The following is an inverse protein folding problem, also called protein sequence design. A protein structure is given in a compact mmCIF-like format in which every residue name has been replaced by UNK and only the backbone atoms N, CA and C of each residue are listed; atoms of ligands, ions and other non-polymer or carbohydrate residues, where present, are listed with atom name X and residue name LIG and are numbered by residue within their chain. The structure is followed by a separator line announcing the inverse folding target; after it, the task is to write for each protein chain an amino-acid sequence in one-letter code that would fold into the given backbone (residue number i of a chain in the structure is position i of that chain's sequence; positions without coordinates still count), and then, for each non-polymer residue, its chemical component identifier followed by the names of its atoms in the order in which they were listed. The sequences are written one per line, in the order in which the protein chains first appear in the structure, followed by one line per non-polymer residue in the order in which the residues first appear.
data_IF_219223060758
#
_entry.id   IF_219223060758
#
_cell.length_a   1.000
_cell.length_b   1.000
_cell.length_c   1.000
_cell.angle_alpha   90.00
_cell.angle_beta   90.00
_cell.angle_gamma   90.00
#
_symmetry.space_group_name_H-M   'P 1'
#
loop_
_entity.id
_entity.type
_entity.pdbx_description
1 polymer ?
#
# COMPACT_ATOMS: atom_id res chain seq x y z
N UNK A 1 2.81 11.52 -31.59
CA UNK A 1 3.33 10.08 -31.59
C UNK A 1 2.39 9.75 -32.21
N UNK A 2 3.10 8.93 -33.33
CA UNK A 2 2.36 8.12 -34.24
C UNK A 2 1.97 6.45 -33.75
N UNK A 3 0.58 6.36 -33.20
CA UNK A 3 -0.04 5.33 -32.79
C UNK A 3 0.03 4.60 -33.77
N UNK A 4 1.15 3.26 -34.02
CA UNK A 4 1.44 2.19 -34.86
C UNK A 4 -0.07 1.16 -34.29
N UNK A 5 -0.64 1.24 -35.34
CA UNK A 5 -1.92 0.26 -34.98
C UNK A 5 -1.28 -1.51 -35.47
N UNK A 6 -1.11 -2.17 -34.31
CA UNK A 6 -0.40 -3.60 -34.25
C UNK A 6 -1.69 -4.46 -34.98
N UNK A 7 -1.12 -4.27 -35.89
CA UNK A 7 -1.43 -5.89 -36.58
C UNK A 7 -2.71 -6.94 -35.45
N UNK A 8 -3.54 -6.76 -35.54
CA UNK A 8 -4.21 -8.69 -34.69
C UNK A 8 -3.70 -9.47 -35.34
N UNK A 9 -3.11 -10.47 -34.84
CA UNK A 9 -3.25 -11.92 -35.20
C UNK A 9 -3.85 -12.65 -35.49
N UNK A 10 -4.22 -13.21 -36.67
CA UNK A 10 -5.29 -14.23 -37.03
C UNK A 10 -4.85 -15.56 -36.30
N UNK A 11 -6.18 -15.86 -35.05
CA UNK A 11 -5.85 -16.81 -34.21
C UNK A 11 -6.99 -18.07 -34.90
N UNK A 12 -6.76 -18.90 -34.73
CA UNK A 12 -8.00 -20.15 -35.17
C UNK A 12 -8.67 -20.12 -33.99
N UNK A 13 -10.67 -20.30 -34.69
CA UNK A 13 -11.06 -20.37 -33.89
C UNK A 13 -11.96 -21.90 -33.69
N UNK A 14 -11.37 -23.20 -33.82
CA UNK A 14 -12.08 -24.20 -34.17
C UNK A 14 -12.62 -24.58 -32.90
N UNK A 15 -11.61 -24.96 -31.95
CA UNK A 15 -12.07 -25.21 -30.63
C UNK A 15 -12.77 -24.25 -29.36
N UNK A 16 -13.08 -24.76 -28.49
CA UNK A 16 -14.09 -24.18 -27.16
C UNK A 16 -12.65 -23.41 -26.29
N UNK A 17 -11.96 -23.90 -26.11
CA UNK A 17 -10.82 -23.54 -25.79
C UNK A 17 -10.12 -22.40 -26.16
N UNK A 18 -9.88 -21.97 -27.36
CA UNK A 18 -9.33 -21.09 -28.40
C UNK A 18 -10.33 -20.04 -28.22
N UNK A 19 -11.35 -19.82 -28.54
CA UNK A 19 -12.70 -19.25 -27.74
C UNK A 19 -12.72 -18.05 -26.99
N UNK A 20 -12.32 -19.12 -25.76
CA UNK A 20 -12.54 -18.90 -24.51
C UNK A 20 -10.94 -17.76 -24.37
N UNK A 21 -10.29 -18.18 -25.35
CA UNK A 21 -8.77 -17.49 -25.04
C UNK A 21 -8.67 -15.87 -25.82
N UNK A 22 -9.37 -16.16 -26.80
CA UNK A 22 -8.96 -15.18 -27.70
C UNK A 22 -10.57 -13.90 -28.14
N UNK A 23 -11.68 -14.09 -27.55
CA UNK A 23 -12.92 -13.54 -27.44
C UNK A 23 -12.53 -12.35 -26.46
N UNK A 24 -11.94 -10.65 -26.97
CA UNK A 24 -11.64 -10.07 -26.17
C UNK A 24 -13.27 -9.65 -25.88
N UNK A 25 -13.10 -9.61 -24.57
CA UNK A 25 -14.53 -8.94 -23.69
C UNK A 25 -14.11 -7.51 -22.90
N UNK A 26 -13.29 -7.27 -22.74
CA UNK A 26 -12.96 -6.34 -21.93
C UNK A 26 -13.35 -4.98 -22.52
N UNK A 27 -13.91 -4.84 -23.60
CA UNK A 27 -14.78 -3.25 -24.03
C UNK A 27 -15.89 -3.36 -23.69
N UNK A 28 -16.54 -4.51 -23.32
CA UNK A 28 -17.79 -5.09 -22.71
C UNK A 28 -17.81 -4.31 -21.55
N UNK A 29 -16.75 -5.35 -20.48
CA UNK A 29 -16.14 -5.17 -19.25
C UNK A 29 -16.75 -3.47 -18.69
N UNK A 30 -15.34 -2.89 -19.55
CA UNK A 30 -15.23 -1.64 -19.45
C UNK A 30 -16.18 -0.87 -19.55
N UNK A 31 -17.23 -1.17 -20.66
CA UNK A 31 -18.08 -0.16 -20.57
C UNK A 31 -19.21 -0.52 -19.28
N UNK A 32 -19.91 -1.87 -18.60
CA UNK A 32 -20.53 -2.37 -17.88
C UNK A 32 -19.99 -1.26 -16.34
N UNK A 33 -18.47 -1.54 -16.08
CA UNK A 33 -17.82 -1.10 -15.24
C UNK A 33 -17.84 0.60 -14.84
N UNK A 34 -17.71 1.40 -16.08
CA UNK A 34 -18.14 2.52 -16.38
C UNK A 34 -19.74 3.31 -15.92
N UNK A 35 -20.83 2.31 -16.31
CA UNK A 35 -22.08 2.57 -16.13
C UNK A 35 -22.06 2.03 -14.87
N UNK A 36 -21.95 1.18 -13.71
CA UNK A 36 -21.67 1.29 -12.79
C UNK A 36 -20.90 2.27 -12.00
N UNK A 37 -20.10 2.79 -12.21
CA UNK A 37 -19.06 4.04 -11.64
C UNK A 37 -20.08 4.86 -11.84
N UNK A 38 -20.81 5.34 -13.22
CA UNK A 38 -21.50 6.01 -13.07
C UNK A 38 -23.05 6.32 -12.26
N UNK A 39 -23.71 5.25 -12.23
CA UNK A 39 -24.53 4.94 -11.29
C UNK A 39 -24.32 5.79 -9.65
N UNK A 40 -23.16 4.91 -9.54
CA UNK A 40 -22.40 5.32 -8.04
C UNK A 40 -22.14 6.71 -7.84
N UNK A 41 -21.69 7.74 -8.46
CA UNK A 41 -21.53 9.24 -9.00
C UNK A 41 -22.30 9.76 -8.97
N UNK A 42 -23.60 9.26 -9.65
CA UNK A 42 -24.58 9.86 -9.69
C UNK A 42 -25.33 10.37 -11.29
N UNK A 43 -25.54 11.59 -11.43
CA UNK A 43 -26.22 11.95 -12.66
C UNK A 43 -24.85 11.80 -14.17
N UNK A 44 -24.89 11.07 -15.47
CA UNK A 44 -23.95 11.24 -16.02
C UNK A 44 -23.49 12.38 -16.44
N UNK A 45 -22.32 12.23 -17.22
CA UNK A 45 -21.74 14.04 -17.07
C UNK A 45 -22.15 14.50 -18.56
N UNK A 46 -22.97 13.95 -19.42
CA UNK A 46 -23.77 13.93 -20.47
C UNK A 46 -25.41 14.76 -20.26
N UNK A 47 -25.64 13.93 -18.88
CA UNK A 47 -27.12 14.87 -19.12
C UNK A 47 -26.87 15.51 -18.02
N UNK A 48 -26.08 16.40 -17.55
CA UNK A 48 -25.72 17.08 -16.33
C UNK A 48 -25.67 18.57 -17.10
N UNK A 49 -26.72 19.50 -16.94
CA UNK A 49 -26.47 20.92 -17.50
C UNK A 49 -25.33 21.44 -17.18
N UNK A 50 -24.87 22.48 -18.07
CA UNK A 50 -23.51 23.10 -18.36
C UNK A 50 -23.34 24.52 -16.85
N UNK A 51 -24.70 24.87 -16.25
CA UNK A 51 -24.57 25.76 -15.05
C UNK A 51 -23.93 24.77 -13.74
N UNK A 52 -24.15 23.44 -13.89
CA UNK A 52 -23.76 22.81 -13.07
C UNK A 52 -22.01 22.25 -13.15
N UNK A 53 -22.08 22.27 -14.26
CA UNK A 53 -20.49 21.42 -15.12
C UNK A 53 -19.96 23.13 -14.57
N UNK A 54 -20.27 24.46 -14.54
CA UNK A 54 -19.14 25.03 -15.03
C UNK A 54 -19.27 26.17 -14.09
N UNK A 55 -18.94 26.98 -13.32
CA UNK A 55 -18.91 28.23 -12.40
C UNK A 55 -17.60 28.97 -13.08
N UNK A 56 -18.20 29.76 -13.27
CA UNK A 56 -17.32 31.00 -14.31
C UNK A 56 -17.05 31.85 -12.81
N UNK A 57 -15.50 31.51 -12.36
CA UNK A 57 -14.78 32.65 -11.91
C UNK A 57 -14.63 33.70 -12.45
N UNK A 58 -15.60 34.92 -11.68
CA UNK A 58 -15.67 36.40 -12.35
C UNK A 58 -14.88 36.97 -10.91
N UNK A 59 -13.91 36.27 -9.74
CA UNK A 59 -12.96 36.55 -9.29
C UNK A 59 -11.63 37.23 -10.39
N UNK A 60 -11.67 38.74 -10.48
CA UNK A 60 -10.85 39.28 -10.98
C UNK A 60 -9.41 38.52 -10.22
N UNK A 61 -8.12 37.69 -10.96
CA UNK A 61 -7.76 37.01 -10.22
C UNK A 61 -6.25 38.20 -9.47
N UNK A 62 -7.44 39.23 -8.51
CA UNK A 62 -5.88 39.51 -7.55
C UNK A 62 -5.91 38.87 -6.67
N UNK A 63 -4.40 37.24 -6.80
CA UNK A 63 -4.30 37.07 -6.17
C UNK A 63 -3.80 37.37 -5.03
N UNK A 64 -3.90 37.65 -4.17
CA UNK A 64 -2.98 38.86 -3.21
C UNK A 64 -2.90 37.42 -2.31
N UNK A 65 -2.55 36.52 -2.76
CA UNK A 65 -1.31 35.27 -1.60
C UNK A 65 -0.40 36.06 -0.87
N UNK A 66 -0.79 36.30 0.41
CA UNK A 66 0.52 36.44 0.79
C UNK A 66 1.82 35.63 0.71
N UNK A 67 3.01 36.55 0.59
CA UNK A 67 3.89 36.14 0.10
C UNK A 67 4.63 34.49 0.54
N UNK A 68 3.84 34.01 1.77
CA UNK A 68 4.38 33.00 2.75
C UNK A 68 2.93 31.87 1.95
N UNK A 69 2.08 32.21 1.11
CA UNK A 69 1.42 31.00 0.29
C UNK A 69 2.04 30.95 -1.16
N UNK A 70 2.44 32.17 -1.50
CA UNK A 70 2.83 31.83 -3.17
C UNK A 70 4.46 31.17 -2.86
N UNK A 71 5.49 31.74 -1.91
CA UNK A 71 6.19 30.14 -1.24
C UNK A 71 5.93 29.20 -1.28
N UNK A 72 4.76 28.51 -0.45
CA UNK A 72 4.62 27.57 -0.64
C UNK A 72 3.99 27.08 -2.05
N UNK A 73 3.31 27.44 -2.67
CA UNK A 73 2.90 27.07 -3.95
C UNK A 73 4.14 26.88 -4.61
N UNK A 74 5.11 27.57 -5.14
CA UNK A 74 6.50 27.44 -5.18
C UNK A 74 7.26 26.28 -5.13
N UNK A 75 6.92 26.05 -3.82
CA UNK A 75 7.35 24.76 -3.18
C UNK A 75 7.07 23.88 -3.67
N UNK A 76 5.80 23.42 -3.69
CA UNK A 76 5.28 22.34 -3.92
C UNK A 76 5.21 21.85 -5.66
N UNK A 77 5.49 23.06 -6.30
CA UNK A 77 5.78 22.60 -7.97
C UNK A 77 7.42 22.54 -8.05
N UNK A 78 8.13 22.92 -7.13
CA UNK A 78 9.12 22.46 -7.46
C UNK A 78 10.06 21.26 -7.27
N UNK A 79 10.57 20.41 -7.94
CA UNK A 79 11.21 19.55 -7.81
C UNK A 79 11.86 19.01 -6.72
N UNK A 80 11.73 17.90 -6.12
CA UNK A 80 12.03 17.74 -4.99
C UNK A 80 13.63 17.46 -4.63
N UNK A 81 14.38 17.75 -3.63
CA UNK A 81 15.82 17.83 -4.23
C UNK A 81 17.05 16.61 -4.34
N UNK A 82 16.55 15.57 -4.32
CA UNK A 82 16.86 14.27 -4.51
C UNK A 82 17.25 14.28 -5.92
N UNK A 83 16.56 14.81 -6.82
CA UNK A 83 16.26 14.67 -7.98
C UNK A 83 17.63 15.76 -8.53
N UNK A 84 17.86 16.50 -7.74
CA UNK A 84 19.05 17.21 -8.32
C UNK A 84 20.54 16.17 -8.76
N UNK A 85 20.81 15.28 -7.96
CA UNK A 85 21.83 14.69 -8.38
C UNK A 85 21.58 14.09 -10.07
N UNK A 86 20.46 13.83 -10.69
CA UNK A 86 19.66 13.16 -11.33
C UNK A 86 20.15 13.87 -12.90
N UNK A 87 20.10 15.49 -12.53
CA UNK A 87 20.28 16.39 -13.41
C UNK A 87 21.70 16.59 -14.02
N UNK A 88 22.07 17.12 -15.07
CA UNK A 88 23.83 16.85 -15.09
C UNK A 88 24.63 18.72 -14.47
N UNK A 89 25.96 18.34 -13.98
CA UNK A 89 26.23 19.74 -13.16
C UNK A 89 26.28 20.86 -14.20
N UNK A 90 26.46 20.53 -15.78
CA UNK A 90 26.40 21.57 -16.62
C UNK A 90 24.93 21.42 -18.24
N UNK A 91 24.63 22.88 -18.16
CA UNK A 91 23.45 22.80 -19.14
C UNK A 91 24.02 22.25 -20.66
N UNK A 92 25.47 22.29 -20.90
CA UNK A 92 25.99 21.42 -22.41
C UNK A 92 25.49 20.32 -22.67
N UNK A 93 24.93 19.72 -23.34
CA UNK A 93 24.91 18.43 -23.87
C UNK A 93 25.72 17.76 -24.29
N UNK A 94 26.23 16.40 -23.76
CA UNK A 94 26.97 15.53 -23.68
C UNK A 94 27.52 15.34 -25.00
N UNK A 95 28.67 15.46 -25.54
CA UNK A 95 29.14 15.63 -27.14
C UNK A 95 29.34 14.23 -27.33
N UNK A 96 29.21 13.47 -26.60
CA UNK A 96 29.30 11.78 -26.99
C UNK A 96 27.71 10.95 -26.20
N UNK A 97 27.01 10.84 -27.56
CA UNK A 97 25.25 10.32 -26.84
C UNK A 97 25.44 9.29 -26.80
N UNK A 98 26.12 7.86 -27.40
CA UNK A 98 25.74 6.44 -26.91
C UNK A 98 27.23 6.05 -26.32
N UNK A 99 27.02 5.94 -24.84
CA UNK A 99 28.42 5.12 -24.30
C UNK A 99 27.93 3.95 -23.58
N UNK A 100 29.01 3.03 -23.84
CA UNK A 100 29.04 1.55 -23.60
C UNK A 100 28.82 1.27 -22.45
N UNK A 101 27.44 0.67 -21.94
CA UNK A 101 27.01 0.87 -20.44
C UNK A 101 27.62 -0.84 -19.85
N UNK A 102 28.26 -0.88 -19.22
CA UNK A 102 28.38 -1.92 -18.15
C UNK A 102 27.29 -2.49 -17.47
N UNK A 103 26.85 -3.25 -17.84
CA UNK A 103 25.33 -4.19 -16.77
C UNK A 103 25.40 -4.18 -15.62
N UNK A 104 25.35 -2.96 -14.65
CA UNK A 104 25.50 -3.13 -13.01
C UNK A 104 24.83 -4.74 -12.49
N UNK A 105 25.55 -4.98 -11.14
CA UNK A 105 25.07 -6.29 -11.07
C UNK A 105 23.68 -6.06 -10.75
N UNK A 106 22.80 -5.61 -10.44
CA UNK A 106 21.65 -5.35 -9.61
C UNK A 106 20.75 -5.70 -11.25
N UNK A 107 21.03 -5.11 -12.60
CA UNK A 107 20.17 -5.76 -13.68
C UNK A 107 20.79 -6.98 -14.43
N UNK A 108 21.90 -7.66 -13.63
CA UNK A 108 22.02 -8.71 -14.05
C UNK A 108 20.89 -10.01 -13.32
N UNK A 109 20.96 -10.04 -12.03
CA UNK A 109 20.07 -10.41 -11.02
C UNK A 109 18.96 -10.39 -11.53
N UNK A 110 18.30 -9.88 -11.45
CA UNK A 110 17.01 -9.23 -12.48
C UNK A 110 16.68 -9.86 -13.68
N UNK A 111 17.67 -10.07 -14.72
CA UNK A 111 17.48 -10.97 -15.44
C UNK A 111 17.81 -12.73 -15.61
N UNK A 112 18.94 -12.79 -14.55
CA UNK A 112 18.70 -14.35 -13.56
C UNK A 112 17.28 -14.53 -13.40
N UNK A 113 16.95 -13.58 -12.44
CA UNK A 113 15.84 -14.05 -12.13
C UNK A 113 14.38 -14.35 -12.83
N UNK A 114 14.70 -13.40 -13.94
CA UNK A 114 13.18 -13.48 -15.17
C UNK A 114 13.57 -14.67 -16.16
N UNK A 115 15.03 -15.24 -16.13
CA UNK A 115 15.32 -16.54 -16.68
C UNK A 115 14.63 -17.66 -16.05
N UNK A 116 14.89 -17.54 -14.08
CA UNK A 116 14.56 -18.75 -13.23
C UNK A 116 12.67 -18.80 -13.48
N UNK A 117 12.17 -17.87 -13.50
CA UNK A 117 10.70 -18.02 -13.74
C UNK A 117 10.31 -18.16 -14.76
N UNK A 118 10.98 -18.38 -15.88
CA UNK A 118 10.45 -19.16 -17.52
C UNK A 118 10.61 -20.47 -17.31
N UNK A 119 12.35 -20.95 -17.04
CA UNK A 119 12.55 -22.24 -16.34
C UNK A 119 11.25 -22.72 -15.78
N UNK A 120 10.78 -22.14 -14.62
CA UNK A 120 9.86 -22.72 -13.68
C UNK A 120 8.59 -22.88 -14.07
N UNK A 121 8.37 -22.09 -15.59
CA UNK A 121 6.96 -22.17 -16.18
C UNK A 121 6.87 -23.76 -16.79
N UNK A 122 8.03 -24.11 -17.29
CA UNK A 122 8.29 -25.24 -18.27
C UNK A 122 8.62 -26.76 -17.97
N UNK A 123 8.38 -26.95 -15.91
CA UNK A 123 8.74 -27.66 -15.26
C UNK A 123 7.14 -27.93 -14.48
N UNK A 124 6.19 -27.88 -15.23
CA UNK A 124 5.26 -28.69 -14.98
C UNK A 124 4.63 -30.19 -15.10
N UNK A 125 5.22 -31.00 -14.30
CA UNK A 125 5.26 -32.12 -14.29
C UNK A 125 5.46 -32.37 -12.75
N UNK A 126 4.07 -31.65 -11.81
CA UNK A 126 4.49 -31.97 -10.32
C UNK A 126 3.50 -33.39 -10.21
N UNK A 127 4.52 -34.34 -9.52
CA UNK A 127 4.81 -35.22 -9.23
C UNK A 127 3.58 -35.19 -7.59
N UNK A 128 2.11 -35.65 -7.59
CA UNK A 128 1.59 -35.52 -6.07
C UNK A 128 2.44 -35.85 -4.72
N UNK A 129 2.86 -34.68 -4.36
CA UNK A 129 3.81 -34.83 -3.41
C UNK A 129 2.22 -35.30 -2.40
N UNK A 130 2.07 -36.35 -2.06
CA UNK A 130 0.74 -37.31 -1.21
C UNK A 130 1.12 -36.99 1.07
N UNK A 131 2.41 -36.13 0.84
CA UNK A 131 2.91 -36.02 2.25
C UNK A 131 2.62 -34.61 2.49
N UNK A 132 2.21 -34.29 3.63
CA UNK A 132 2.21 -32.71 4.22
C UNK A 132 3.16 -32.59 4.51
N UNK A 133 3.86 -31.33 3.93
CA UNK A 133 5.56 -31.01 4.07
C UNK A 133 5.83 -30.18 5.22
N UNK A 134 4.94 -29.39 5.63
CA UNK A 134 4.62 -29.03 6.74
C UNK A 134 3.85 -29.36 8.59
N UNK A 135 3.88 -30.91 8.65
CA UNK A 135 3.63 -31.57 9.75
C UNK A 135 4.99 -32.41 10.10
N UNK A 136 6.46 -32.35 9.30
CA UNK A 136 7.25 -32.71 9.47
C UNK A 136 7.98 -31.73 10.99
N UNK A 137 7.53 -31.57 12.10
CA UNK A 137 8.26 -30.95 13.07
C UNK A 137 9.39 -31.41 13.73
N UNK A 138 9.91 -32.28 13.46
CA UNK A 138 10.91 -33.08 13.92
C UNK A 138 12.28 -33.27 12.54
N UNK A 139 13.23 -32.47 12.63
CA UNK A 139 14.37 -32.52 11.66
C UNK A 139 14.77 -34.25 11.70
N UNK A 140 14.60 -34.89 12.79
CA UNK A 140 15.10 -36.20 13.19
C UNK A 140 14.01 -36.76 13.91
N UNK A 141 13.83 -38.18 13.59
CA UNK A 141 12.52 -39.35 13.49
C UNK A 141 12.69 -39.15 15.55
N UNK A 142 11.72 -39.66 16.01
CA UNK A 142 12.07 -39.45 17.38
C UNK A 142 12.81 -40.72 18.06
N UNK A 143 12.76 -41.86 17.09
CA UNK A 143 13.16 -42.96 17.42
C UNK A 143 14.78 -42.99 16.94
N UNK A 144 15.31 -41.64 16.59
CA UNK A 144 17.01 -41.48 16.52
C UNK A 144 17.25 -40.54 17.59
N UNK A 145 16.48 -40.23 18.41
CA UNK A 145 16.82 -39.01 19.13
C UNK A 145 17.07 -39.84 20.60
N UNK A 146 16.10 -40.71 20.82
CA UNK A 146 16.34 -41.29 22.21
C UNK A 146 17.02 -41.92 22.40
N UNK A 147 18.29 -42.22 21.26
CA UNK A 147 19.92 -43.28 22.06
C UNK A 147 20.92 -42.70 21.89
N UNK A 148 20.55 -40.75 21.40
CA UNK A 148 22.11 -40.25 20.96
C UNK A 148 21.85 -39.36 22.12
N UNK A 149 23.17 -38.79 22.77
CA UNK A 149 23.25 -37.72 23.54
C UNK A 149 22.90 -36.44 23.37
N UNK A 150 22.22 -35.52 24.03
CA UNK A 150 21.80 -34.19 23.75
C UNK A 150 22.87 -33.38 22.52
N UNK A 151 24.27 -33.63 22.73
CA UNK A 151 25.47 -32.87 22.30
C UNK A 151 25.31 -33.75 20.88
N UNK A 152 25.18 -34.92 20.74
CA UNK A 152 25.17 -35.87 19.52
C UNK A 152 23.78 -35.61 18.91
N UNK A 153 22.79 -35.24 19.46
CA UNK A 153 21.76 -34.75 18.79
C UNK A 153 21.86 -33.16 18.01
N UNK A 154 22.59 -32.12 18.72
CA UNK A 154 23.13 -30.65 18.50
C UNK A 154 23.98 -30.86 17.40
N UNK A 155 25.15 -31.71 17.35
CA UNK A 155 25.94 -31.90 16.68
C UNK A 155 25.35 -32.36 15.22
N UNK A 156 24.97 -33.05 14.89
CA UNK A 156 23.46 -33.68 13.65
C UNK A 156 22.97 -32.89 13.67
N UNK A 157 21.94 -32.41 14.16
CA UNK A 157 21.20 -30.77 13.75
C UNK A 157 21.85 -30.03 12.82
N UNK A 158 23.00 -29.60 13.10
CA UNK A 158 24.28 -28.81 12.84
C UNK A 158 24.89 -28.99 11.53
N UNK A 159 24.93 -30.21 11.65
CA UNK A 159 25.45 -30.29 10.03
C UNK A 159 24.94 -30.84 8.85
N UNK A 160 23.50 -31.28 9.10
CA UNK A 160 22.78 -31.83 8.16
C UNK A 160 22.20 -30.64 7.31
N UNK A 161 22.02 -29.26 7.69
CA UNK A 161 22.20 -27.89 6.60
C UNK A 161 20.62 -27.39 7.22
N UNK A 162 19.86 -27.95 7.78
CA UNK A 162 19.14 -27.26 8.25
C UNK A 162 18.79 -26.35 9.48
N UNK A 163 19.95 -25.89 9.36
CA UNK A 163 19.98 -24.16 10.26
C UNK A 163 18.44 -23.86 10.60
N UNK A 164 17.97 -24.17 12.26
CA UNK A 164 16.80 -23.45 12.42
C UNK A 164 17.65 -21.86 12.58
N UNK A 165 16.91 -20.76 11.12
CA UNK A 165 17.01 -19.52 11.55
C UNK A 165 16.03 -18.95 12.44
N UNK A 166 17.05 -18.14 13.58
CA UNK A 166 15.84 -17.36 14.13
C UNK A 166 15.44 -16.28 13.48
N UNK A 167 14.45 -16.10 13.51
CA UNK A 167 13.28 -14.67 13.55
C UNK A 167 13.70 -13.42 14.23
N UNK A 168 14.57 -12.21 13.76
CA UNK A 168 14.78 -11.49 13.61
C UNK A 168 13.85 -10.97 14.84
N UNK A 169 13.97 -9.96 16.18
CA UNK A 169 13.14 -9.59 17.01
C UNK A 169 12.15 -8.83 16.85
N UNK A 170 12.72 -7.65 15.58
CA UNK A 170 11.47 -6.68 14.72
C UNK A 170 10.64 -7.13 14.27
N UNK A 171 10.67 -8.59 13.91
CA UNK A 171 8.84 -9.14 13.11
C UNK A 171 8.50 -9.63 14.03
N UNK A 172 8.89 -10.25 15.42
CA UNK A 172 7.62 -10.36 16.51
C UNK A 172 6.91 -9.36 16.75
N UNK A 173 7.41 -8.26 16.50
CA UNK A 173 6.90 -7.12 17.05
C UNK A 173 5.11 -6.48 16.38
N UNK A 174 4.45 -6.83 17.05
CA UNK A 174 2.59 -6.45 16.30
C UNK A 174 2.93 -4.74 16.33
N UNK A 175 2.82 -4.44 14.70
CA UNK A 175 2.49 -3.20 14.27
C UNK A 175 1.86 -2.15 15.23
N UNK A 176 0.31 -2.44 15.72
CA UNK A 176 -0.22 -1.25 16.49
C UNK A 176 0.38 -1.70 17.77
N UNK A 177 -0.50 -1.02 18.84
CA UNK A 177 -1.15 -1.42 20.34
C UNK A 177 -2.51 -1.55 20.34
N UNK A 178 -2.93 -0.87 19.27
CA UNK A 178 -4.65 -0.92 19.04
C UNK A 178 -4.80 -2.33 18.83
N UNK A 179 -6.22 -2.54 18.92
CA UNK A 179 -6.92 -4.21 18.50
C UNK A 179 -7.05 -3.91 16.97
N UNK A 180 -7.26 -4.78 16.13
CA UNK A 180 -7.68 -4.36 14.58
C UNK A 180 -8.67 -4.26 14.23
N UNK A 181 -9.72 -4.61 15.44
CA UNK A 181 -11.32 -3.69 15.52
C UNK A 181 -11.85 -3.09 16.69
N UNK A 182 -12.04 -1.90 16.74
CA UNK A 182 -12.39 -0.83 17.92
C UNK A 182 -14.26 -1.54 18.32
N UNK A 183 -14.49 -2.30 18.87
CA UNK A 183 -15.86 -2.82 19.22
C UNK A 183 -16.61 -1.50 20.03
N UNK A 184 -17.83 -1.10 19.54
CA UNK A 184 -18.43 -0.07 20.14
C UNK A 184 -19.02 -0.73 21.55
N UNK A 185 -19.81 0.22 22.51
CA UNK A 185 -20.06 -0.01 23.22
C UNK A 185 -21.55 -0.41 23.31
N UNK A 186 -22.14 -1.23 24.16
CA UNK A 186 -23.94 -1.73 23.59
C UNK A 186 -24.52 -0.60 23.80
N UNK A 187 -24.96 0.49 24.43
CA UNK A 187 -25.37 1.57 24.65
C UNK A 187 -25.28 2.50 23.31
N UNK A 188 -24.53 1.91 22.47
CA UNK A 188 -24.49 2.77 21.21
C UNK A 188 -25.78 2.07 20.19
N UNK A 189 -25.95 0.74 19.92
CA UNK A 189 -27.13 -0.09 19.54
C UNK A 189 -27.97 0.78 19.22
N UNK A 190 -28.77 0.71 18.12
CA UNK A 190 -30.31 1.21 17.98
C UNK A 190 -31.72 1.09 19.20
N UNK A 191 -31.18 -0.01 19.54
CA UNK A 191 -31.72 -0.75 20.80
C UNK A 191 -31.38 -1.00 22.23
N UNK A 192 -30.62 -0.11 22.49
CA UNK A 192 -29.99 -0.85 23.95
C UNK A 192 -30.62 -0.64 24.87
N UNK A 193 -30.39 -1.60 26.03
CA UNK A 193 -31.04 -1.73 27.20
C UNK A 193 -30.53 -0.41 27.85
N UNK A 194 -31.87 -0.27 28.78
CA UNK A 194 -31.79 1.25 29.82
C UNK A 194 -30.15 1.49 30.26
N UNK A 195 -29.90 0.06 31.27
CA UNK A 195 -28.52 0.24 31.65
C UNK A 195 -27.56 0.66 31.19
N UNK A 196 -27.47 -0.09 29.74
CA UNK A 196 -25.77 0.19 28.82
C UNK A 196 -26.09 1.40 28.52
N UNK A 197 -27.14 2.41 27.97
CA UNK A 197 -27.03 3.41 27.77
C UNK A 197 -27.18 4.76 28.74
N UNK A 198 -27.92 4.42 30.14
CA UNK A 198 -27.26 5.29 30.67
C UNK A 198 -25.53 5.21 31.51
N UNK A 199 -25.08 4.47 31.41
CA UNK A 199 -23.69 3.73 31.68
C UNK A 199 -22.76 4.41 30.38
N UNK A 200 -23.22 4.50 29.16
CA UNK A 200 -22.13 4.75 28.30
C UNK A 200 -22.70 6.87 28.79
N UNK A 201 -24.01 7.14 28.83
CA UNK A 201 -24.18 8.68 28.96
C UNK A 201 -23.08 9.12 29.98
N UNK A 202 -22.97 8.71 31.36
CA UNK A 202 -22.07 8.57 32.46
C UNK A 202 -20.61 8.77 31.57
N UNK A 203 -20.28 8.08 31.42
CA UNK A 203 -19.02 7.69 30.73
C UNK A 203 -18.54 8.61 30.11
N UNK A 204 -19.74 9.18 28.53
CA UNK A 204 -18.70 10.35 28.27
C UNK A 204 -19.01 11.66 28.99
N UNK A 205 -20.14 11.68 29.85
CA UNK A 205 -19.50 12.96 30.58
C UNK A 205 -18.61 13.29 31.45
N UNK A 206 -17.96 12.02 31.97
CA UNK A 206 -17.11 11.83 32.31
C UNK A 206 -15.32 12.20 31.87
N UNK A 207 -15.87 11.65 30.80
CA UNK A 207 -14.53 12.09 29.92
C UNK A 207 -14.80 13.49 29.27
N UNK A 208 -16.03 14.18 28.98
CA UNK A 208 -16.12 15.33 29.03
C UNK A 208 -15.46 16.59 29.93
N UNK A 209 -15.83 15.93 31.28
CA UNK A 209 -15.00 16.92 32.16
C UNK A 209 -13.49 16.77 32.46
N UNK A 210 -12.81 15.77 31.92
CA UNK A 210 -11.83 15.55 31.88
C UNK A 210 -10.97 16.30 30.69
N UNK A 211 -11.83 16.48 29.99
CA UNK A 211 -10.62 17.51 28.69
C UNK A 211 -11.28 19.05 28.76
N UNK A 212 -12.14 19.36 29.45
CA UNK A 212 -12.73 20.62 30.20
C UNK A 212 -11.40 21.08 31.00
N UNK A 213 -11.44 20.25 31.79
CA UNK A 213 -10.11 19.99 32.83
C UNK A 213 -8.62 20.62 32.08
N UNK A 214 -8.33 19.59 31.30
CA UNK A 214 -6.94 19.65 30.30
C UNK A 214 -7.60 20.70 29.92
N UNK A 215 -8.17 21.16 28.86
CA UNK A 215 -7.91 22.19 28.46
C UNK A 215 -8.21 23.90 29.17
N UNK A 216 -8.85 23.82 30.24
CA UNK A 216 -8.89 25.04 31.65
C UNK A 216 -7.17 25.07 32.09
N UNK A 217 -6.57 23.75 32.20
CA UNK A 217 -5.19 23.31 32.56
C UNK A 217 -4.38 24.50 31.21
N UNK A 218 -3.92 24.08 30.24
CA UNK A 218 -3.81 24.44 28.83
C UNK A 218 -3.88 25.88 29.02
N UNK A 219 -4.97 26.56 28.64
CA UNK A 219 -5.74 27.86 28.89
C UNK A 219 -4.72 28.75 29.79
N UNK A 220 -4.79 28.19 31.26
CA UNK A 220 -4.37 28.65 32.23
C UNK A 220 -2.17 28.63 31.77
N UNK A 221 -1.66 27.52 31.48
CA UNK A 221 0.02 27.56 31.05
C UNK A 221 0.09 27.98 30.30
N UNK A 222 -0.21 28.32 29.01
CA UNK A 222 -0.11 28.81 27.59
C UNK A 222 -0.85 30.42 27.31
N UNK A 223 -2.11 30.82 27.55
CA UNK A 223 -2.78 32.13 27.23
C UNK A 223 -2.69 32.80 28.67
N UNK A 224 -3.09 32.16 29.70
CA UNK A 224 -3.38 33.87 30.81
C UNK A 224 -1.40 33.71 31.22
N UNK A 225 -0.42 33.01 31.58
CA UNK A 225 0.95 32.68 31.80
C UNK A 225 1.18 33.78 31.06
N UNK A 226 1.22 33.80 29.71
CA UNK A 226 2.15 34.75 28.66
C UNK A 226 1.19 35.73 28.17
N UNK A 227 -0.15 36.65 28.93
CA UNK A 227 -0.43 37.39 28.51
C UNK A 227 0.23 39.06 28.74
N UNK A 228 1.44 38.98 28.54
CA UNK A 228 2.19 40.02 29.34
C UNK A 228 3.17 40.38 28.18
N UNK A 229 2.68 41.04 26.91
CA UNK A 229 3.42 42.18 26.38
C UNK A 229 2.97 42.43 24.64
N UNK A 230 1.69 43.69 25.49
CA UNK A 230 2.00 44.82 23.93
C UNK A 230 1.36 45.60 24.65
N UNK A 231 2.95 47.07 24.78
CA UNK A 231 2.78 48.13 25.08
C UNK A 231 1.87 48.81 24.01
#
# INVERSE_FOLDING_TARGET
MIDAKIKKRKVSKKTKKSWRKHVDVKDVDEFLDNKRLEERLGVPFSERVNSQLFVVDKSEIIRNVSSKQAARLALKNKEPKCFASLKPHTEVPDPISKRNHVKLRTKKEVLKNRTLTRTATDCLKKEEIKSDVWTVTNLLPETITEWMSSDGVRHTIKHLGVQKRKLPSSLQKKPSVLPAVEVPHPGTSYNPSYTDHQDLLHQIAQKELEFMKQEEHLDRVTTKMFKKASH
#
